data_IF_337197587631
#
_entry.id   IF_337197587631
#
_cell.length_a   1.000
_cell.length_b   1.000
_cell.length_c   1.000
_cell.angle_alpha   90.00
_cell.angle_beta   90.00
_cell.angle_gamma   90.00
#
_symmetry.space_group_name_H-M   'P 1'
#
loop_
_entity.id
_entity.type
_entity.pdbx_description
1 polymer ?
#
# COMPACT_ATOMS: atom_id res chain seq x y z
N UNK A 1 1.83 -0.26 -14.47
CA UNK A 1 2.08 0.02 -13.44
C UNK A 1 3.20 0.02 -12.66
N UNK A 2 4.01 0.42 -11.70
CA UNK A 2 5.22 0.27 -11.13
C UNK A 2 4.74 0.44 -9.66
N UNK A 3 4.67 -0.86 -9.33
CA UNK A 3 4.77 -0.54 -7.36
C UNK A 3 5.78 -1.17 -6.16
N UNK A 4 6.10 0.04 -5.07
CA UNK A 4 6.56 -0.67 -4.14
C UNK A 4 6.02 0.13 -3.04
N UNK A 5 5.71 -1.01 -1.91
CA UNK A 5 5.24 -1.72 -0.39
C UNK A 5 6.34 -1.92 0.25
N UNK A 6 6.36 -0.77 1.27
CA UNK A 6 7.65 -1.06 2.45
C UNK A 6 6.59 -0.93 3.77
N UNK A 7 6.59 -2.29 4.01
CA UNK A 7 5.74 -2.63 5.50
C UNK A 7 5.79 -1.59 6.93
N UNK A 8 7.18 -1.75 6.83
CA UNK A 8 7.37 -1.37 8.15
C UNK A 8 7.13 0.53 8.21
N UNK A 9 7.87 0.68 6.98
CA UNK A 9 7.28 2.42 6.78
C UNK A 9 6.01 2.80 6.21
N UNK A 10 4.70 2.22 6.06
CA UNK A 10 3.58 2.35 6.15
C UNK A 10 3.69 3.09 4.70
N UNK A 11 4.43 2.78 3.25
CA UNK A 11 4.68 3.26 2.45
C UNK A 11 4.23 2.80 1.31
N UNK A 12 3.07 3.03 0.16
CA UNK A 12 3.11 2.80 -1.02
C UNK A 12 3.50 3.59 -2.19
N UNK A 13 4.06 3.39 -2.67
CA UNK A 13 4.60 3.82 -4.10
C UNK A 13 4.13 3.74 -5.01
N UNK A 14 3.25 3.88 -6.20
CA UNK A 14 2.40 3.70 -7.32
C UNK A 14 2.90 5.15 -8.52
N UNK A 15 3.60 4.12 -9.77
CA UNK A 15 4.14 4.94 -10.22
C UNK A 15 4.84 5.96 -10.02
N UNK A 16 5.60 5.58 -8.99
CA UNK A 16 6.62 7.31 -8.35
C UNK A 16 5.86 7.93 -7.64
N UNK A 17 4.78 7.81 -7.10
CA UNK A 17 3.76 8.82 -6.27
C UNK A 17 3.71 7.88 -5.32
N UNK A 18 4.16 8.33 -3.65
CA UNK A 18 3.85 7.69 -3.07
C UNK A 18 3.28 8.15 -1.57
N UNK A 19 2.44 7.37 -1.00
CA UNK A 19 1.58 7.55 0.36
C UNK A 19 1.68 7.14 1.43
N UNK A 20 1.16 6.95 2.47
CA UNK A 20 0.84 7.06 3.33
C UNK A 20 -0.48 5.65 3.39
N UNK A 21 -0.20 4.89 3.79
CA UNK A 21 -1.33 3.53 4.05
C UNK A 21 -1.36 2.76 5.29
N UNK A 22 -2.23 2.22 5.67
CA UNK A 22 -2.55 0.97 6.91
C UNK A 22 -1.98 -0.19 6.36
N UNK A 23 -0.48 -0.96 6.17
CA UNK A 23 -0.25 -1.91 5.98
C UNK A 23 -0.38 -3.26 7.24
N UNK A 24 -0.97 -3.01 8.37
CA UNK A 24 -0.94 -3.57 9.47
C UNK A 24 -1.74 -5.38 9.20
N UNK A 25 -2.18 -5.32 8.11
CA UNK A 25 -2.78 -6.63 7.58
C UNK A 25 -2.20 -7.44 6.71
N UNK A 26 -1.00 -6.61 6.67
CA UNK A 26 0.16 -7.48 5.64
C UNK A 26 0.99 -8.19 6.67
N UNK A 27 1.42 -9.70 6.22
CA UNK A 27 1.94 -10.35 7.40
C UNK A 27 3.30 -9.61 7.55
N UNK A 28 3.41 -10.21 8.90
CA UNK A 28 4.85 -9.04 9.24
C UNK A 28 6.34 -10.01 8.97
N UNK A 29 6.19 -10.91 8.35
CA UNK A 29 7.22 -11.46 7.87
C UNK A 29 7.56 -10.74 6.36
N UNK A 30 6.34 -10.39 5.97
CA UNK A 30 6.92 -9.37 4.42
C UNK A 30 7.74 -7.82 4.88
N UNK A 31 9.10 -7.89 4.67
CA UNK A 31 9.86 -6.72 4.14
C UNK A 31 8.99 -5.45 3.33
N UNK A 32 8.78 -6.19 1.86
CA UNK A 32 8.74 -5.57 1.23
C UNK A 32 8.19 -6.23 -0.43
N UNK A 33 7.17 -5.55 -0.93
CA UNK A 33 6.29 -6.01 -2.52
C UNK A 33 6.69 -5.03 -3.66
N UNK A 34 7.48 -5.82 -4.70
CA UNK A 34 8.00 -4.61 -5.25
C UNK A 34 6.93 -5.41 -7.08
N UNK A 35 6.40 -4.66 -7.93
CA UNK A 35 6.00 -4.87 -9.61
C UNK A 35 6.42 -3.93 -10.04
N UNK A 36 7.09 -4.03 -11.15
CA UNK A 36 7.40 -3.47 -12.34
C UNK A 36 5.97 -3.31 -13.58
N UNK A 37 5.01 -4.16 -13.48
CA UNK A 37 4.14 -4.00 -14.75
C UNK A 37 3.84 -5.19 -14.74
N UNK A 38 4.64 -6.53 -14.95
CA UNK A 38 4.70 -7.74 -15.21
C UNK A 38 5.09 -8.85 -14.63
N UNK A 39 6.00 -8.79 -13.14
CA UNK A 39 6.43 -9.41 -12.59
C UNK A 39 7.02 -8.72 -11.39
N UNK A 40 7.16 -9.25 -10.08
CA UNK A 40 7.55 -8.66 -9.16
C UNK A 40 8.57 -9.78 -8.27
N UNK A 41 8.52 -8.73 -6.92
CA UNK A 41 9.25 -9.49 -5.62
C UNK A 41 8.49 -10.25 -4.80
N UNK A 42 8.61 -10.61 -3.64
CA UNK A 42 8.38 -10.39 -2.14
C UNK A 42 9.58 -10.21 -1.06
N UNK A 43 9.94 -9.64 -0.61
CA UNK A 43 10.95 -9.71 -0.09
C UNK A 43 10.74 -9.92 1.18
N UNK A 44 11.38 -10.62 2.27
CA UNK A 44 11.30 -11.33 3.66
C UNK A 44 12.28 -10.97 4.61
N UNK A 45 12.08 -10.16 5.51
CA UNK A 45 13.09 -10.25 6.79
C UNK A 45 13.96 -11.51 7.24
N UNK A 46 13.89 -12.71 6.69
CA UNK A 46 14.23 -13.69 7.31
C UNK A 46 14.64 -15.22 6.46
N UNK A 47 13.96 -14.39 5.26
CA UNK A 47 13.61 -15.51 4.30
C UNK A 47 14.46 -15.27 3.03
N UNK A 48 14.41 -16.00 2.38
CA UNK A 48 14.70 -15.93 0.46
C UNK A 48 13.33 -14.38 -0.05
N UNK A 49 14.10 -14.39 -1.16
CA UNK A 49 12.89 -13.38 -2.01
C UNK A 49 11.77 -14.45 -2.75
N UNK A 50 10.75 -13.94 -2.99
CA UNK A 50 9.87 -15.36 -4.09
C UNK A 50 9.41 -13.83 -5.10
N UNK A 51 9.91 -14.92 -6.39
CA UNK A 51 8.67 -14.30 -7.34
C UNK A 51 7.24 -14.13 -7.57
N UNK A 52 6.83 -12.99 -7.96
CA UNK A 52 5.31 -12.29 -7.76
C UNK A 52 5.47 -12.39 -9.13
N UNK A 53 4.02 -13.07 -9.76
CA UNK A 53 3.85 -13.47 -11.43
C UNK A 53 2.54 -12.65 -11.06
N UNK A 54 1.81 -12.32 -9.97
CA UNK A 54 0.57 -11.50 -10.35
C UNK A 54 0.49 -10.80 -9.27
N UNK A 55 0.06 -9.17 -9.51
CA UNK A 55 -0.24 -8.06 -8.37
C UNK A 55 -1.57 -8.31 -7.52
N UNK A 56 -2.25 -9.27 -8.43
CA UNK A 56 -4.05 -9.46 -7.53
C UNK A 56 -4.19 -9.52 -6.29
N UNK A 57 -2.90 -10.47 -5.46
CA UNK A 57 -2.64 -10.89 -4.11
C UNK A 57 -3.34 -9.58 -2.72
N UNK A 58 -2.30 -8.47 -3.87
CA UNK A 58 -2.43 -7.35 -3.22
C UNK A 58 -2.87 -5.94 -3.72
N UNK A 59 -3.69 -5.94 -4.31
CA UNK A 59 -4.89 -5.31 -5.01
C UNK A 59 -5.53 -3.98 -4.01
N UNK A 60 -5.69 -5.06 -3.04
CA UNK A 60 -6.50 -4.32 -1.52
C UNK A 60 -5.23 -2.85 -1.08
N UNK A 61 -4.04 -3.09 -1.32
CA UNK A 61 -3.26 -2.18 -0.77
C UNK A 61 -3.17 -1.01 -1.74
N UNK A 62 -3.15 -1.19 -2.68
CA UNK A 62 -3.17 -0.59 -4.49
C UNK A 62 -4.83 0.46 -4.18
N UNK A 63 -5.53 -0.30 -3.66
CA UNK A 63 -7.07 0.52 -3.17
C UNK A 63 -7.05 1.37 -2.70
N UNK A 64 -6.25 1.01 -1.05
CA UNK A 64 -6.05 1.96 0.09
C UNK A 64 -4.82 2.89 -0.42
N UNK A 65 -3.75 2.98 -0.58
CA UNK A 65 -3.19 4.25 -1.75
C UNK A 65 -4.38 4.74 -2.65
N UNK A 66 -4.86 4.43 -3.57
CA UNK A 66 -5.99 5.16 -4.06
C UNK A 66 -6.95 6.20 -3.39
N UNK A 67 -7.46 5.41 -2.08
CA UNK A 67 -8.33 6.38 -1.07
C UNK A 67 -7.90 7.29 -0.16
N UNK A 68 -6.62 7.01 -0.10
CA UNK A 68 -5.87 8.24 0.76
C UNK A 68 -5.28 9.10 -0.30
N UNK A 69 -5.79 9.29 -2.02
CA UNK A 69 -5.38 10.38 -2.43
C UNK A 69 -6.72 11.06 -2.07
N UNK A 70 -7.79 11.06 -1.40
CA UNK A 70 -9.10 12.00 -1.22
C UNK A 70 -8.42 12.76 -0.35
N UNK A 71 -8.76 13.70 -0.15
CA UNK A 71 -8.50 14.56 1.10
C UNK A 71 -9.56 14.12 2.06
N UNK A 72 -9.63 13.99 3.27
CA UNK A 72 -11.07 13.35 4.10
C UNK A 72 -11.90 15.16 4.19
N UNK A 73 -12.38 15.05 3.47
CA UNK A 73 -13.88 15.53 4.19
C UNK A 73 -14.06 15.69 4.84
N UNK A 74 -14.34 16.35 6.55
CA UNK A 74 -14.34 16.17 7.50
C UNK A 74 -15.43 16.73 7.45
N UNK A 75 -16.56 15.96 7.49
CA UNK A 75 -17.98 15.92 7.53
C UNK A 75 -17.93 16.86 8.96
N UNK A 76 -18.07 18.32 8.63
CA UNK A 76 -18.61 19.21 9.18
C UNK A 76 -20.03 19.22 10.05
N UNK A 77 -19.92 18.23 10.61
CA UNK A 77 -21.64 18.35 11.44
C UNK A 77 -21.42 20.12 11.55
N UNK A 78 -22.05 20.94 10.95
CA UNK A 78 -22.56 22.11 11.61
C UNK A 78 -23.76 22.06 12.67
N UNK A 79 -23.56 21.15 14.37
CA UNK A 79 -23.99 21.66 15.43
C UNK A 79 -24.03 23.00 15.41
N UNK A 80 -25.57 23.65 15.02
CA UNK A 80 -25.87 25.21 15.58
C UNK A 80 -25.27 25.65 16.46
N UNK A 81 -25.02 26.61 17.10
CA UNK A 81 -25.65 27.43 18.37
C UNK A 81 -27.09 27.46 18.56
N UNK A 82 -27.45 27.08 19.74
CA UNK A 82 -28.59 27.83 20.49
C UNK A 82 -28.28 27.68 22.12
#
# INVERSE_FOLDING_TARGET
MRITIIRDDGVVGVDGLFRQVDLSALPPEIRAIQWNGESGHIEYDNAANASLEAITAFQWIVDRWAAASQPSVPSTTHRGRD
#
